data_IF_117721235034
#
_entry.id   IF_117721235034
#
_cell.length_a   1.000
_cell.length_b   1.000
_cell.length_c   1.000
_cell.angle_alpha   90.00
_cell.angle_beta   90.00
_cell.angle_gamma   90.00
#
_symmetry.space_group_name_H-M   'P 1'
#
loop_
_entity.id
_entity.type
_entity.pdbx_description
1 polymer ?
#
# COMPACT_ATOMS: atom_id res chain seq x y z
N UNK A 1 5.44 3.70 2.69
CA UNK A 1 5.35 1.52 2.40
C UNK A 1 5.04 2.11 0.88
N UNK A 2 5.74 1.20 0.40
CA UNK A 2 5.32 1.06 -1.23
C UNK A 2 4.90 0.10 -1.71
N UNK A 3 3.87 0.02 -2.76
CA UNK A 3 3.28 -0.84 -3.30
C UNK A 3 3.40 -0.96 -4.51
N UNK A 4 3.40 -2.22 -5.27
CA UNK A 4 3.25 -2.27 -6.30
C UNK A 4 2.49 -3.28 -6.97
N UNK A 5 1.06 -2.98 -7.51
CA UNK A 5 0.58 -4.23 -7.90
C UNK A 5 -0.12 -4.00 -8.95
N UNK A 6 -1.13 -4.79 -9.61
CA UNK A 6 -1.72 -4.87 -11.08
C UNK A 6 -3.19 -5.22 -10.84
N UNK A 7 -4.02 -4.14 -10.78
CA UNK A 7 -5.91 -4.61 -10.57
C UNK A 7 -6.06 -5.49 -11.71
N UNK A 8 -6.54 -6.44 -11.39
CA UNK A 8 -7.17 -7.90 -12.38
C UNK A 8 -8.58 -7.74 -12.14
N UNK A 9 -9.57 -7.59 -11.09
CA UNK A 9 -10.69 -7.27 -10.89
C UNK A 9 -11.05 -6.35 -10.48
N UNK A 10 -11.73 -4.71 -10.90
CA UNK A 10 -11.55 -4.07 -10.92
C UNK A 10 -12.78 -3.87 -9.42
N UNK A 11 -13.67 -4.56 -9.20
CA UNK A 11 -14.85 -4.94 -8.42
C UNK A 11 -14.41 -4.93 -7.09
N UNK A 12 -13.60 -6.09 -7.42
CA UNK A 12 -13.27 -6.52 -5.67
C UNK A 12 -11.94 -5.85 -5.23
N UNK A 13 -11.15 -4.99 -6.14
CA UNK A 13 -10.16 -4.10 -5.46
C UNK A 13 -11.46 -2.91 -5.50
N UNK A 14 -12.03 -2.47 -5.87
CA UNK A 14 -13.17 -1.39 -4.65
C UNK A 14 -13.58 -2.02 -3.76
N UNK A 15 -13.67 -2.82 -3.23
CA UNK A 15 -14.03 -3.71 -1.83
C UNK A 15 -12.92 -2.80 -1.25
N UNK A 16 -11.69 -3.26 -1.46
CA UNK A 16 -10.58 -3.15 -0.48
C UNK A 16 -10.68 -1.69 -0.09
N UNK A 17 -10.67 -0.75 -1.11
CA UNK A 17 -10.21 0.47 -1.54
C UNK A 17 -11.18 1.13 -0.02
N UNK A 18 -12.65 0.58 -0.10
CA UNK A 18 -13.70 1.47 0.34
C UNK A 18 -12.93 1.32 1.79
N UNK A 19 -12.59 0.46 2.08
CA UNK A 19 -12.45 -0.05 3.90
C UNK A 19 -11.00 0.60 4.14
N UNK A 20 -10.09 0.91 3.26
CA UNK A 20 -8.86 0.79 3.48
C UNK A 20 -8.17 2.27 4.24
N UNK A 21 -8.79 3.32 3.89
CA UNK A 21 -8.50 4.77 4.38
C UNK A 21 -8.83 4.78 5.98
N UNK A 22 -9.91 3.98 6.42
CA UNK A 22 -10.80 4.60 7.62
C UNK A 22 -9.64 3.31 8.47
N UNK A 23 -9.20 2.49 8.31
CA UNK A 23 -8.16 1.55 8.69
C UNK A 23 -6.76 2.69 9.17
N UNK A 24 -5.99 2.45 7.88
CA UNK A 24 -5.10 3.15 7.72
C UNK A 24 -4.96 4.69 8.85
N UNK A 25 -6.19 5.04 9.11
CA UNK A 25 -6.29 6.32 9.67
C UNK A 25 -5.84 5.83 11.32
N UNK A 26 -6.96 4.72 11.25
CA UNK A 26 -6.58 4.55 12.89
C UNK A 26 -4.96 4.35 13.23
N UNK A 27 -4.17 4.24 12.74
CA UNK A 27 -3.24 3.50 12.55
C UNK A 27 -2.38 5.26 12.56
N UNK A 28 -2.62 6.07 12.18
CA UNK A 28 -1.84 7.61 11.91
C UNK A 28 -1.68 7.67 10.62
N UNK A 29 -1.76 6.85 9.42
CA UNK A 29 -1.66 6.57 8.56
C UNK A 29 -2.00 7.71 7.69
N UNK A 30 -0.83 8.23 6.30
CA UNK A 30 -1.08 9.24 5.58
C UNK A 30 -1.08 8.77 4.24
N UNK A 31 -2.23 8.70 3.36
CA UNK A 31 -1.88 8.42 2.05
C UNK A 31 -1.48 9.20 0.65
N UNK A 32 -0.27 8.86 0.29
CA UNK A 32 0.64 9.89 -0.57
C UNK A 32 -0.06 10.30 -1.93
N UNK A 33 0.34 9.02 -2.33
CA UNK A 33 0.00 9.02 -3.89
C UNK A 33 0.05 7.28 -4.42
N UNK A 34 -1.05 7.37 -5.98
CA UNK A 34 -0.86 6.50 -6.47
C UNK A 34 -0.92 6.82 -7.91
N UNK A 35 -0.46 6.05 -8.52
CA UNK A 35 -0.01 6.20 -9.69
C UNK A 35 -0.19 5.10 -10.54
N UNK A 36 -0.65 5.12 -12.01
CA UNK A 36 -1.03 4.23 -12.96
C UNK A 36 -0.14 4.31 -14.41
N UNK A 37 0.77 5.93 -14.07
CA UNK A 37 1.35 6.58 -15.24
C UNK A 37 2.74 6.71 -14.93
N UNK A 38 3.32 6.12 -13.78
CA UNK A 38 4.60 6.14 -13.52
C UNK A 38 5.29 6.28 -14.75
N UNK A 39 6.84 6.85 -14.94
CA UNK A 39 7.81 6.28 -15.48
C UNK A 39 9.06 6.35 -15.14
N UNK A 40 9.20 5.45 -15.30
CA UNK A 40 10.92 4.37 -15.16
C UNK A 40 11.75 5.06 -15.54
N UNK A 41 13.26 6.18 -14.98
CA UNK A 41 14.10 6.48 -15.82
C UNK A 41 14.64 5.58 -16.06
N UNK A 42 15.47 4.64 -15.14
CA UNK A 42 16.49 3.94 -15.02
C UNK A 42 16.10 2.36 -14.31
N UNK A 43 16.51 1.12 -15.03
CA UNK A 43 16.24 -0.06 -14.20
C UNK A 43 16.13 -1.29 -15.46
N UNK A 44 16.16 -2.26 -15.18
CA UNK A 44 16.34 -3.38 -15.85
C UNK A 44 15.23 -4.12 -15.82
N UNK A 45 14.46 -3.63 -14.15
CA UNK A 45 13.46 -4.57 -14.17
C UNK A 45 12.00 -3.31 -13.89
N UNK A 46 11.43 -2.64 -14.71
CA UNK A 46 10.61 -1.59 -14.20
C UNK A 46 9.20 -1.75 -13.76
N UNK A 47 8.93 -1.01 -12.84
CA UNK A 47 7.78 -1.82 -12.17
C UNK A 47 6.42 -2.05 -13.27
N UNK A 48 5.40 -2.66 -13.53
CA UNK A 48 4.11 -2.10 -14.25
C UNK A 48 3.03 -2.08 -13.26
N UNK A 49 2.02 -1.77 -13.63
CA UNK A 49 0.75 -1.89 -13.19
C UNK A 49 0.42 -0.87 -12.02
N UNK A 50 0.17 -0.41 -11.05
CA UNK A 50 0.09 0.91 -10.20
C UNK A 50 1.00 0.95 -8.92
N UNK A 51 1.51 1.80 -8.75
CA UNK A 51 2.73 2.17 -7.91
C UNK A 51 1.59 3.05 -6.69
N UNK A 52 2.04 2.67 -5.43
CA UNK A 52 1.48 3.27 -4.26
C UNK A 52 2.43 3.49 -3.46
N UNK A 53 2.16 4.64 -2.47
CA UNK A 53 3.03 5.53 -1.47
C UNK A 53 2.22 5.71 -0.10
N UNK A 54 2.75 4.93 0.96
CA UNK A 54 1.77 5.95 1.86
C UNK A 54 2.39 5.92 3.25
N UNK A 55 2.83 6.41 4.18
CA UNK A 55 3.19 6.54 5.57
C UNK A 55 2.36 6.16 6.77
N UNK A 56 3.42 6.21 7.82
CA UNK A 56 3.03 5.50 9.05
C UNK A 56 3.99 6.59 10.06
N UNK A 57 3.54 7.15 11.14
CA UNK A 57 4.30 8.00 12.02
C UNK A 57 5.90 6.89 12.60
N UNK A 58 5.41 5.35 12.51
CA UNK A 58 6.89 4.66 13.14
C UNK A 58 6.22 3.59 12.82
N UNK A 59 7.25 2.77 12.37
CA UNK A 59 7.58 1.29 12.22
C UNK A 59 6.62 0.85 12.97
N UNK A 60 6.30 1.05 14.09
CA UNK A 60 5.52 -0.13 15.10
C UNK A 60 3.79 0.14 14.78
N UNK A 61 3.56 1.35 14.20
CA UNK A 61 2.26 1.60 13.83
C UNK A 61 1.94 0.83 12.45
N UNK A 62 2.70 1.06 11.53
CA UNK A 62 2.96 0.26 10.32
C UNK A 62 2.96 -1.26 10.57
N UNK A 63 3.27 -1.65 11.35
CA UNK A 63 3.52 -3.46 11.60
C UNK A 63 2.51 -3.52 12.64
N UNK A 64 1.32 -2.47 12.92
CA UNK A 64 0.40 -2.99 13.76
C UNK A 64 -0.98 -2.83 12.96
N UNK A 65 -0.91 -2.07 11.88
CA UNK A 65 -1.53 -1.48 10.83
C UNK A 65 -1.73 -3.08 9.72
N UNK A 66 -0.60 -3.61 9.55
CA UNK A 66 -0.42 -4.41 8.59
C UNK A 66 -0.75 -5.59 9.74
N UNK A 67 -0.68 -6.34 10.91
CA UNK A 67 -1.23 -7.18 11.72
C UNK A 67 -2.70 -6.77 12.27
N UNK A 68 -3.37 -5.80 12.02
CA UNK A 68 -5.26 -5.99 12.10
C UNK A 68 -5.75 -7.15 11.67
N UNK A 69 -6.74 -7.80 12.26
CA UNK A 69 -7.39 -8.51 12.06
C UNK A 69 -8.20 -7.95 10.75
N UNK A 70 -9.42 -6.56 10.83
CA UNK A 70 -9.90 -6.27 9.94
C UNK A 70 -8.74 -5.86 8.83
N UNK A 71 -8.00 -5.10 8.87
CA UNK A 71 -7.31 -4.98 7.58
C UNK A 71 -6.83 -6.37 6.80
N UNK A 72 -6.37 -7.65 7.90
CA UNK A 72 -6.05 -8.57 6.84
C UNK A 72 -7.38 -9.38 6.33
N UNK A 73 -8.41 -8.90 6.80
CA UNK A 73 -9.76 -9.66 6.12
C UNK A 73 -10.05 -8.86 5.44
N UNK A 74 -10.04 -7.47 4.96
CA UNK A 74 -10.23 -6.52 3.86
C UNK A 74 -8.97 -6.81 2.83
N UNK A 75 -7.97 -7.15 2.62
CA UNK A 75 -6.81 -7.31 2.49
C UNK A 75 -7.48 -8.73 1.60
N UNK A 76 -8.26 -9.66 1.69
CA UNK A 76 -8.65 -10.82 0.82
C UNK A 76 -9.52 -10.37 -0.39
N UNK A 77 -10.03 -8.82 -0.27
CA UNK A 77 -10.45 -8.48 -1.56
C UNK A 77 -9.39 -7.63 -2.55
N UNK A 78 -8.13 -7.78 -2.33
CA UNK A 78 -6.97 -6.78 -2.64
C UNK A 78 -6.37 -8.45 -3.25
N UNK A 79 -6.31 -9.32 -2.14
CA UNK A 79 -5.61 -10.74 -3.32
C UNK A 79 -6.50 -11.44 -4.03
N UNK A 80 -7.78 -10.72 -4.28
CA UNK A 80 -8.56 -11.78 -4.92
C UNK A 80 -8.34 -10.54 -6.46
N UNK A 81 -8.47 -9.42 -6.54
CA UNK A 81 -8.62 -8.72 -7.45
C UNK A 81 -7.01 -8.23 -7.60
N UNK A 82 -5.89 -8.37 -7.61
CA UNK A 82 -4.84 -7.86 -7.92
C UNK A 82 -3.62 -9.02 -8.14
N UNK A 83 -2.60 -8.97 -8.69
CA UNK A 83 -1.28 -9.55 -8.80
C UNK A 83 -0.64 -8.31 -8.11
N UNK A 84 -0.18 -8.71 -6.75
CA UNK A 84 1.10 -8.03 -5.98
C UNK A 84 2.23 -8.41 -6.25
N UNK A 85 2.90 -7.05 -6.44
CA UNK A 85 4.57 -7.75 -6.65
C UNK A 85 5.25 -7.53 -5.36
N UNK A 86 4.90 -6.40 -4.67
CA UNK A 86 5.69 -6.20 -3.46
C UNK A 86 4.18 -4.90 -2.67
N UNK A 87 4.68 -5.40 -1.14
CA UNK A 87 4.11 -4.06 -0.42
C UNK A 87 5.07 -4.31 0.57
N UNK A 88 5.60 -3.10 0.69
CA UNK A 88 7.54 -3.06 1.77
C UNK A 88 7.06 -1.87 2.09
N UNK A 89 7.86 -2.49 3.59
CA UNK A 89 7.81 -1.24 4.88
C UNK A 89 9.33 -0.66 4.51
N UNK A 90 9.60 0.98 3.72
CA UNK A 90 10.84 1.57 4.06
C UNK A 90 10.95 2.38 5.27
N UNK A 91 12.19 2.60 5.89
CA UNK A 91 12.15 3.16 6.90
C UNK A 91 12.56 4.79 6.19
N UNK A 92 11.76 5.63 7.01
CA UNK A 92 12.45 7.19 6.85
C UNK A 92 13.40 7.54 7.10
N UNK A 93 14.43 8.66 7.03
CA UNK A 93 15.17 9.18 7.43
C UNK A 93 14.95 9.54 8.96
N UNK A 94 15.68 9.48 9.68
CA UNK A 94 15.77 9.47 11.66
C UNK A 94 15.13 11.32 11.60
N UNK A 95 14.52 11.34 12.47
CA UNK A 95 14.03 13.04 12.77
C UNK A 95 15.79 13.73 13.30
N UNK A 96 16.36 14.75 13.01
CA UNK A 96 17.25 15.55 13.58
C UNK A 96 16.94 16.02 14.64
N UNK A 97 17.96 15.73 15.33
CA UNK A 97 18.11 16.02 16.93
C UNK A 97 18.08 17.85 17.16
#
# INVERSE_FOLDING_TARGET
>A
MVVNLTVQDAAAYRNYERGFFAILKRYGGEFLTFDDAHITLEGSKPPSGRMIIFKFPSKEQATSWYADTEYQTLSEFRRQGTQLEYLTLLHGLPARA
#
